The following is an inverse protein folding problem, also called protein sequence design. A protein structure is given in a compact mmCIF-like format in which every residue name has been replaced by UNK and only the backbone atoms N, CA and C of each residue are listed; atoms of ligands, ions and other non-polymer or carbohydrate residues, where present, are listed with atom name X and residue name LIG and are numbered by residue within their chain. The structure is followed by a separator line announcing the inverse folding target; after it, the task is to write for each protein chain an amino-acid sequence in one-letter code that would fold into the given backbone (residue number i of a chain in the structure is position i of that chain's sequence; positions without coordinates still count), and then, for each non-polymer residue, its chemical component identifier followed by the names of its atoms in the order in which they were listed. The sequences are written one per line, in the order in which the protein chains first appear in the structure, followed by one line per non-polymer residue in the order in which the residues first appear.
data_IF_224727787656
#
_entry.id   IF_224727787656
#
_cell.length_a   1.000
_cell.length_b   1.000
_cell.length_c   1.000
_cell.angle_alpha   90.00
_cell.angle_beta   90.00
_cell.angle_gamma   90.00
#
_symmetry.space_group_name_H-M   'P 1'
#
loop_
_entity.id
_entity.type
_entity.pdbx_description
1 polymer ?
#
# COMPACT_ATOMS: atom_id res chain seq x y z
N UNK A 1 -59.65 74.46 -6.66
CA UNK A 1 -59.33 73.31 -6.73
C UNK A 1 -58.15 73.20 -7.52
N UNK A 2 -57.04 73.22 -7.34
CA UNK A 2 -56.16 72.46 -7.82
C UNK A 2 -54.64 72.40 -7.34
N UNK A 3 -54.16 70.87 -7.38
CA UNK A 3 -52.92 70.90 -6.43
C UNK A 3 -51.58 70.81 -6.44
N UNK A 4 -51.11 70.88 -5.31
CA UNK A 4 -49.15 71.00 -4.41
C UNK A 4 -48.42 69.79 -5.41
N UNK A 5 -47.56 70.49 -6.20
CA UNK A 5 -46.78 69.34 -6.56
C UNK A 5 -45.51 69.62 -5.79
N UNK A 6 -45.18 68.09 -4.84
CA UNK A 6 -44.04 67.58 -4.49
C UNK A 6 -43.02 67.34 -5.75
N UNK A 7 -42.04 67.88 -5.40
CA UNK A 7 -40.78 67.32 -6.13
C UNK A 7 -39.70 66.23 -5.32
N UNK A 8 -39.87 64.87 -5.59
CA UNK A 8 -39.48 63.61 -5.73
C UNK A 8 -37.69 63.84 -6.22
N UNK A 9 -36.43 63.67 -5.41
CA UNK A 9 -35.44 63.27 -5.40
C UNK A 9 -35.18 61.96 -5.59
N UNK A 10 -34.58 61.17 -6.82
CA UNK A 10 -34.75 59.86 -6.69
C UNK A 10 -32.81 59.44 -6.79
N UNK A 11 -32.32 59.08 -5.73
CA UNK A 11 -31.09 58.90 -5.23
C UNK A 11 -31.16 57.33 -6.13
N UNK A 12 -30.16 57.03 -7.27
CA UNK A 12 -29.84 55.74 -7.82
C UNK A 12 -28.66 55.16 -6.73
N UNK A 13 -28.46 53.98 -6.13
CA UNK A 13 -27.67 53.69 -5.88
C UNK A 13 -27.22 52.30 -6.60
N UNK A 14 -25.82 52.73 -7.27
CA UNK A 14 -25.19 52.14 -7.80
C UNK A 14 -24.69 50.59 -7.20
N UNK A 15 -25.49 49.73 -7.64
CA UNK A 15 -24.88 48.02 -6.40
C UNK A 15 -23.65 47.44 -7.38
N UNK A 16 -22.61 47.37 -6.81
CA UNK A 16 -21.43 46.61 -7.79
C UNK A 16 -21.84 45.18 -7.17
N UNK A 17 -22.05 44.22 -7.79
CA UNK A 17 -22.15 42.61 -7.73
C UNK A 17 -20.54 42.63 -7.91
N UNK A 18 -20.31 42.09 -6.65
CA UNK A 18 -18.50 41.62 -6.77
C UNK A 18 -18.77 39.74 -7.27
N UNK A 19 -18.73 39.58 -7.95
CA UNK A 19 -18.47 38.39 -8.59
C UNK A 19 -17.76 37.50 -7.66
N UNK A 20 -18.09 36.39 -6.57
CA UNK A 20 -17.94 35.85 -6.22
C UNK A 20 -17.47 34.40 -6.91
N UNK A 21 -16.39 34.09 -7.58
CA UNK A 21 -15.71 32.94 -8.38
C UNK A 21 -15.96 31.54 -7.06
N UNK A 22 -17.17 31.36 -6.79
CA UNK A 22 -17.21 29.78 -6.33
C UNK A 22 -15.91 28.18 -7.36
N UNK A 23 -14.90 28.73 -6.62
CA UNK A 23 -14.18 27.61 -6.90
C UNK A 23 -14.92 26.03 -6.69
N UNK A 24 -15.82 25.75 -7.65
CA UNK A 24 -16.78 24.30 -7.72
C UNK A 24 -14.88 23.45 -7.28
N UNK A 25 -15.73 22.57 -5.97
CA UNK A 25 -14.75 21.73 -5.92
C UNK A 25 -14.93 20.32 -6.83
N UNK A 26 -13.86 20.49 -7.68
CA UNK A 26 -13.50 19.01 -8.30
C UNK A 26 -14.34 17.92 -8.17
N UNK A 27 -15.51 17.40 -8.43
CA UNK A 27 -15.73 16.25 -8.31
C UNK A 27 -14.94 14.96 -8.01
N UNK A 28 -15.41 13.70 -7.94
CA UNK A 28 -14.71 12.45 -7.61
C UNK A 28 -14.34 11.53 -9.51
N UNK A 29 -12.58 11.74 -9.39
CA UNK A 29 -11.90 11.93 -10.49
C UNK A 29 -12.13 10.64 -10.69
N UNK A 30 -12.79 10.37 -12.14
CA UNK A 30 -13.18 8.67 -12.20
C UNK A 30 -12.28 7.98 -13.87
N UNK A 31 -11.24 6.58 -13.61
CA UNK A 31 -10.68 6.57 -14.63
C UNK A 31 -11.49 4.84 -14.78
N UNK A 32 -12.17 5.01 -16.32
CA UNK A 32 -12.62 4.27 -17.18
C UNK A 32 -11.76 3.70 -18.03
N UNK A 33 -11.38 2.35 -18.28
CA UNK A 33 -10.73 1.50 -19.17
C UNK A 33 -11.87 0.35 -19.73
N UNK A 34 -11.46 0.07 -20.82
CA UNK A 34 -12.01 -0.69 -21.66
C UNK A 34 -10.83 -1.92 -22.07
N UNK A 35 -10.87 -3.11 -21.83
CA UNK A 35 -9.69 -3.81 -22.08
C UNK A 35 -10.09 -4.95 -22.90
N UNK A 36 -8.90 -5.54 -23.86
CA UNK A 36 -9.56 -6.83 -24.53
C UNK A 36 -8.56 -7.92 -24.55
N UNK A 37 -8.46 -8.91 -23.33
CA UNK A 37 -7.63 -9.74 -23.03
C UNK A 37 -6.64 -10.54 -24.22
N UNK A 38 -5.64 -10.30 -24.31
CA UNK A 38 -4.63 -10.90 -25.59
C UNK A 38 -4.68 -9.69 -26.27
N UNK A 39 -5.11 -8.55 -26.26
CA UNK A 39 -4.98 -7.56 -27.28
C UNK A 39 -4.00 -6.39 -26.41
N UNK A 40 -3.18 -5.45 -27.47
CA UNK A 40 -2.74 -4.29 -26.96
C UNK A 40 -3.25 -3.00 -26.75
N UNK A 41 -4.26 -2.94 -27.09
CA UNK A 41 -5.38 -1.71 -27.28
C UNK A 41 -6.05 -1.55 -26.26
N UNK A 42 -6.02 -0.84 -25.12
CA UNK A 42 -6.68 -0.33 -24.80
C UNK A 42 -7.32 0.87 -25.00
N UNK A 43 -8.68 1.33 -24.04
CA UNK A 43 -9.50 2.59 -23.67
C UNK A 43 -9.15 2.76 -22.70
N UNK A 44 -8.61 4.02 -22.22
CA UNK A 44 -8.62 4.99 -21.21
C UNK A 44 -9.30 5.91 -21.46
N UNK A 45 -10.29 6.32 -20.44
CA UNK A 45 -11.07 7.57 -20.75
C UNK A 45 -11.71 8.00 -21.67
N UNK A 46 -11.94 7.13 -22.89
CA UNK A 46 -12.34 6.79 -23.71
C UNK A 46 -11.54 7.33 -24.94
N UNK A 47 -10.07 7.38 -24.94
CA UNK A 47 -9.09 7.61 -25.74
C UNK A 47 -8.27 6.25 -25.94
N UNK A 48 -7.84 5.86 -26.60
CA UNK A 48 -7.16 4.49 -27.53
C UNK A 48 -5.81 4.88 -27.15
N UNK A 49 -5.58 3.84 -26.35
CA UNK A 49 -3.90 3.76 -26.26
C UNK A 49 -3.78 2.08 -27.15
N UNK A 50 -2.00 2.43 -27.26
CA UNK A 50 -1.62 1.45 -27.82
C UNK A 50 -0.62 0.93 -26.85
N UNK A 51 -0.49 -0.15 -26.23
CA UNK A 51 0.23 -0.72 -25.11
C UNK A 51 1.37 -1.72 -25.76
N UNK A 52 2.62 -2.19 -24.88
CA UNK A 52 3.16 -3.22 -25.20
C UNK A 52 2.92 -4.51 -24.72
N UNK A 53 2.23 -4.41 -23.69
CA UNK A 53 1.72 -5.95 -22.91
C UNK A 53 0.00 -5.60 -23.21
N UNK A 54 -0.36 -6.89 -22.95
CA UNK A 54 -1.58 -7.16 -22.90
C UNK A 54 -2.56 -7.60 -21.61
N UNK A 55 -3.48 -7.35 -21.58
CA UNK A 55 -4.56 -8.04 -20.00
C UNK A 55 -4.76 -9.43 -20.47
N UNK A 56 -4.63 -10.43 -19.50
CA UNK A 56 -4.13 -11.45 -19.80
C UNK A 56 -5.85 -12.22 -19.23
N UNK A 57 -6.26 -13.38 -19.67
CA UNK A 57 -7.07 -14.11 -19.53
C UNK A 57 -6.97 -15.69 -19.29
N UNK A 58 -6.55 -15.99 -18.16
CA UNK A 58 -6.25 -17.34 -18.01
C UNK A 58 -7.72 -18.17 -16.59
N UNK A 59 -8.05 -19.20 -17.06
CA UNK A 59 -8.89 -20.17 -16.61
C UNK A 59 -9.84 -18.82 -15.90
N UNK A 60 -10.73 -18.44 -16.96
CA UNK A 60 -11.54 -17.39 -16.82
C UNK A 60 -11.23 -16.26 -15.54
N UNK A 61 -10.02 -15.86 -15.39
CA UNK A 61 -9.76 -15.08 -14.68
C UNK A 61 -8.60 -13.84 -15.67
N UNK A 62 -8.58 -12.68 -15.02
CA UNK A 62 -8.39 -11.43 -15.68
C UNK A 62 -7.09 -10.90 -14.95
N UNK A 63 -6.28 -10.93 -15.57
CA UNK A 63 -4.87 -10.22 -14.64
C UNK A 63 -4.37 -9.12 -15.80
N UNK A 64 -4.12 -7.74 -14.94
CA UNK A 64 -3.56 -6.78 -15.40
C UNK A 64 -1.97 -6.60 -15.46
N UNK A 65 -1.29 -6.06 -15.83
CA UNK A 65 0.07 -5.81 -16.29
C UNK A 65 0.66 -4.63 -15.16
N UNK A 66 0.94 -4.93 -13.91
CA UNK A 66 1.49 -4.41 -12.63
C UNK A 66 2.26 -3.10 -13.73
N UNK A 67 2.86 -3.10 -14.25
CA UNK A 67 3.58 -2.10 -14.70
C UNK A 67 2.64 -0.84 -15.37
N UNK A 68 1.69 -1.43 -15.47
CA UNK A 68 0.58 -0.42 -15.98
C UNK A 68 -0.51 0.45 -15.53
N UNK A 69 -0.47 -0.34 -14.05
CA UNK A 69 -1.65 0.50 -13.26
C UNK A 69 -1.54 1.86 -13.04
N UNK A 70 -0.29 2.43 -13.16
CA UNK A 70 -0.25 4.05 -13.10
C UNK A 70 -0.13 4.37 -13.74
N UNK A 71 -0.35 4.07 -15.12
CA UNK A 71 -0.79 4.90 -16.44
C UNK A 71 -2.26 4.70 -16.83
N UNK A 72 -2.65 3.53 -16.20
CA UNK A 72 -4.19 3.71 -16.14
C UNK A 72 -5.12 4.01 -15.31
N UNK A 73 -4.71 3.91 -14.15
CA UNK A 73 -5.54 4.14 -12.84
C UNK A 73 -4.77 4.70 -12.08
N UNK A 74 -3.56 5.38 -12.19
CA UNK A 74 -2.75 6.45 -11.08
C UNK A 74 -2.51 5.47 -10.20
N UNK A 75 -2.33 4.10 -10.21
CA UNK A 75 -1.93 3.49 -8.82
C UNK A 75 -0.04 3.66 -8.99
N UNK A 76 0.31 3.45 -7.73
CA UNK A 76 1.48 3.92 -7.82
C UNK A 76 2.38 2.41 -7.95
N UNK A 77 3.02 2.18 -8.57
CA UNK A 77 4.00 1.10 -8.84
C UNK A 77 5.56 1.66 -9.23
N UNK A 78 6.43 0.84 -8.36
CA UNK A 78 7.95 0.94 -8.31
C UNK A 78 8.60 -0.37 -8.59
N UNK A 79 9.64 -0.50 -9.08
CA UNK A 79 10.83 -1.44 -8.88
C UNK A 79 11.73 -1.08 -7.84
N UNK A 80 11.93 -2.11 -6.93
CA UNK A 80 12.95 -2.48 -6.11
C UNK A 80 13.73 -3.37 -6.64
N UNK A 81 15.46 -2.87 -7.88
CA UNK A 81 16.20 -3.68 -8.14
C UNK A 81 17.15 -4.38 -6.89
N UNK A 82 17.20 -4.18 -6.05
CA UNK A 82 18.13 -4.40 -4.98
C UNK A 82 17.48 -6.14 -4.66
N UNK A 83 15.96 -5.68 -4.35
CA UNK A 83 14.75 -6.89 -3.92
C UNK A 83 14.43 -7.54 -4.74
N UNK A 84 14.61 -7.29 -6.04
CA UNK A 84 14.02 -7.96 -7.97
C UNK A 84 12.43 -7.96 -7.23
N UNK A 85 11.53 -6.66 -6.57
CA UNK A 85 10.58 -6.71 -6.22
C UNK A 85 9.42 -5.38 -6.85
N UNK A 86 8.37 -5.90 -7.22
CA UNK A 86 7.85 -4.92 -7.51
C UNK A 86 6.61 -4.32 -6.96
N UNK A 87 6.82 -3.24 -6.49
CA UNK A 87 6.29 -2.39 -5.28
C UNK A 87 4.71 -1.76 -5.46
N UNK A 88 3.81 -2.12 -5.32
CA UNK A 88 2.37 -1.46 -5.62
C UNK A 88 1.77 -0.71 -4.27
N UNK A 89 1.54 0.57 -4.35
CA UNK A 89 1.00 1.33 -3.51
C UNK A 89 -0.36 1.83 -4.11
N UNK A 90 -1.96 1.16 -3.03
CA UNK A 90 -3.31 1.23 -3.50
C UNK A 90 -3.59 1.49 -1.95
N UNK A 91 -4.75 2.82 -2.33
CA UNK A 91 -5.17 3.11 -1.05
C UNK A 91 -5.89 2.31 0.21
N UNK A 92 -6.09 0.90 0.25
CA UNK A 92 -5.95 -0.08 1.55
C UNK A 92 -4.40 -0.89 2.21
N UNK A 93 -3.33 -0.85 1.29
CA UNK A 93 -2.28 -1.47 1.54
C UNK A 93 -0.62 -1.10 0.42
N UNK A 94 0.58 -1.72 0.87
CA UNK A 94 1.46 -1.75 0.32
C UNK A 94 1.45 -3.36 0.42
N UNK A 95 1.86 -3.45 -1.21
CA UNK A 95 2.12 -4.40 -1.89
C UNK A 95 3.59 -4.39 -2.25
N UNK A 96 4.77 -5.51 -1.58
CA UNK A 96 5.76 -5.96 -2.35
C UNK A 96 5.78 -7.27 -2.88
N UNK A 97 5.65 -7.15 -4.25
CA UNK A 97 5.85 -8.47 -4.86
C UNK A 97 7.22 -9.01 -5.03
N UNK A 98 7.64 -10.18 -4.34
CA UNK A 98 9.39 -10.82 -4.67
C UNK A 98 9.28 -11.66 -5.93
N UNK A 99 9.91 -11.13 -6.82
CA UNK A 99 9.66 -11.99 -8.10
C UNK A 99 9.92 -13.74 -8.15
N UNK A 100 11.56 -13.53 -7.55
CA UNK A 100 12.28 -14.63 -7.13
C UNK A 100 11.60 -15.96 -6.53
N UNK A 101 10.79 -15.12 -5.04
CA UNK A 101 10.27 -16.00 -4.27
C UNK A 101 8.87 -16.45 -4.77
N UNK A 102 8.30 -15.56 -5.68
CA UNK A 102 6.85 -15.96 -5.86
C UNK A 102 6.22 -15.45 -4.69
N UNK A 103 6.24 -14.66 -3.74
CA UNK A 103 5.80 -14.21 -2.30
C UNK A 103 5.19 -12.95 -2.57
N UNK A 104 4.33 -12.42 -1.83
CA UNK A 104 4.09 -11.03 -1.46
C UNK A 104 4.05 -10.25 -0.55
N UNK A 105 4.71 -9.30 0.03
CA UNK A 105 4.29 -8.81 1.17
C UNK A 105 3.35 -7.71 1.25
N UNK A 106 2.44 -8.26 2.19
CA UNK A 106 0.87 -7.23 2.33
C UNK A 106 1.05 -6.55 3.65
N UNK A 107 1.24 -5.05 3.56
CA UNK A 107 1.47 -4.10 4.70
C UNK A 107 2.58 -4.88 5.47
N UNK A 108 3.97 -5.61 5.46
CA UNK A 108 4.98 -6.35 5.97
C UNK A 108 4.49 -8.17 6.13
N UNK A 109 3.22 -8.05 6.12
CA UNK A 109 3.07 -9.92 6.17
C UNK A 109 3.34 -10.69 5.24
N UNK A 110 4.32 -11.40 5.47
CA UNK A 110 4.68 -12.32 3.87
C UNK A 110 3.82 -13.69 4.04
N UNK A 111 3.29 -13.66 2.48
CA UNK A 111 2.75 -14.86 1.81
C UNK A 111 2.57 -15.43 0.37
N UNK A 112 2.74 -16.85 -0.02
CA UNK A 112 2.92 -16.52 -1.10
C UNK A 112 2.03 -16.11 -2.00
N UNK A 113 2.14 -15.45 -3.27
CA UNK A 113 0.98 -15.00 -3.82
C UNK A 113 -0.08 -15.45 -4.67
N UNK A 114 -0.14 -17.44 -4.63
CA UNK A 114 -0.86 -18.00 -5.54
C UNK A 114 -1.67 -17.80 -6.69
N UNK A 115 -2.80 -17.54 -7.09
CA UNK A 115 -3.95 -17.17 -8.02
C UNK A 115 -3.64 -15.31 -8.23
N UNK A 116 -3.34 -15.05 -7.31
CA UNK A 116 -3.77 -13.20 -7.14
C UNK A 116 -2.59 -12.91 -7.92
N UNK A 117 -1.10 -13.22 -8.76
CA UNK A 117 -0.75 -12.99 -9.25
C UNK A 117 -0.06 -13.79 -10.30
N UNK A 118 -0.04 -13.52 -11.43
CA UNK A 118 0.97 -14.47 -12.47
C UNK A 118 2.27 -13.88 -13.04
N UNK A 119 3.66 -14.54 -13.28
CA UNK A 119 4.38 -13.86 -13.49
C UNK A 119 4.64 -14.91 -15.14
N UNK A 120 4.55 -13.69 -16.25
CA UNK A 120 4.34 -14.37 -17.59
C UNK A 120 6.22 -13.64 -18.17
N UNK A 121 6.55 -14.90 -18.39
CA UNK A 121 7.97 -14.07 -18.40
C UNK A 121 8.60 -13.20 -17.29
N UNK A 122 8.90 -12.12 -17.47
CA UNK A 122 9.88 -10.63 -16.64
C UNK A 122 8.96 -10.30 -16.20
N UNK A 123 7.10 -10.17 -16.33
CA UNK A 123 6.32 -9.13 -15.97
C UNK A 123 5.47 -10.18 -15.35
N UNK A 124 4.79 -8.87 -13.98
CA UNK A 124 4.22 -9.61 -13.40
C UNK A 124 2.78 -8.83 -13.72
N UNK A 125 1.97 -9.74 -13.35
CA UNK A 125 0.76 -9.42 -13.58
C UNK A 125 -0.50 -10.05 -12.26
N UNK A 126 -1.34 -8.78 -11.88
CA UNK A 126 -2.23 -9.29 -10.54
C UNK A 126 -3.55 -9.57 -11.28
N UNK A 127 -4.28 -10.44 -10.61
CA UNK A 127 -5.43 -10.36 -11.01
C UNK A 127 -6.35 -9.91 -10.41
N UNK A 128 -7.66 -9.56 -11.22
CA UNK A 128 -8.32 -8.34 -10.98
C UNK A 128 -9.30 -8.72 -10.00
N UNK A 129 -9.65 -9.65 -9.53
CA UNK A 129 -10.68 -9.36 -8.06
C UNK A 129 -9.64 -9.53 -6.91
N UNK A 130 -8.29 -9.79 -6.92
CA UNK A 130 -7.16 -9.89 -5.72
C UNK A 130 -6.77 -8.87 -5.36
N UNK A 131 -6.81 -7.36 -6.87
CA UNK A 131 -6.49 -6.07 -7.38
C UNK A 131 -7.91 -5.69 -6.29
N UNK A 132 -9.33 -5.80 -6.35
CA UNK A 132 -10.12 -5.07 -5.97
C UNK A 132 -10.07 -5.28 -4.57
N UNK A 133 -9.20 -6.17 -3.97
CA UNK A 133 -9.70 -6.18 -2.52
C UNK A 133 -8.74 -4.59 -1.85
N UNK A 134 -7.59 -4.18 -2.46
CA UNK A 134 -7.15 -2.86 -2.22
C UNK A 134 -7.48 -1.73 -2.86
N UNK A 135 -8.28 -1.77 -4.29
CA UNK A 135 -8.38 -0.64 -5.14
C UNK A 135 -10.21 -0.84 -5.08
N UNK A 136 -11.03 0.28 -4.36
CA UNK A 136 -12.75 0.39 -5.12
C UNK A 136 -12.86 0.65 -6.59
N UNK A 137 -12.54 -0.62 -7.16
CA UNK A 137 -13.89 -0.39 -8.64
C UNK A 137 -14.64 -1.38 -8.90
N UNK A 138 -15.54 -0.93 -9.58
CA UNK A 138 -16.07 -1.81 -10.36
C UNK A 138 -15.73 -2.20 -11.88
N UNK A 139 -16.11 -3.37 -12.25
CA UNK A 139 -15.60 -4.26 -13.19
C UNK A 139 -16.61 -5.01 -13.90
N UNK A 140 -16.78 -5.43 -14.83
CA UNK A 140 -17.60 -5.93 -16.26
C UNK A 140 -16.69 -6.64 -17.22
N UNK A 141 -17.34 -7.81 -16.86
CA UNK A 141 -16.63 -9.12 -18.13
C UNK A 141 -18.12 -9.09 -18.99
N UNK A 142 -17.58 -8.97 -20.34
CA UNK A 142 -18.59 -9.37 -21.41
C UNK A 142 -17.83 -10.11 -22.15
N UNK A 143 -18.27 -11.91 -22.12
CA UNK A 143 -17.58 -13.08 -22.43
C UNK A 143 -17.65 -12.90 -23.87
N UNK A 144 -19.07 -12.48 -24.18
CA UNK A 144 -19.25 -12.54 -26.23
C UNK A 144 -18.34 -11.53 -26.45
N UNK A 145 -18.03 -10.26 -26.15
CA UNK A 145 -17.25 -9.58 -26.45
C UNK A 145 -15.72 -9.54 -26.18
N UNK A 146 -15.16 -10.55 -25.81
CA UNK A 146 -14.18 -10.59 -25.07
C UNK A 146 -13.60 -8.75 -24.20
N UNK A 147 -14.34 -8.70 -23.58
CA UNK A 147 -14.09 -6.99 -22.93
C UNK A 147 -14.29 -7.12 -21.50
N UNK A 148 -13.23 -6.47 -21.09
CA UNK A 148 -13.39 -6.05 -19.38
C UNK A 148 -13.83 -4.63 -19.33
N UNK A 149 -14.74 -4.15 -19.04
CA UNK A 149 -14.35 -2.62 -18.56
C UNK A 149 -14.57 -2.66 -17.19
N UNK A 150 -14.14 -1.67 -16.77
CA UNK A 150 -13.43 -1.12 -15.57
C UNK A 150 -13.67 0.23 -15.34
N UNK A 151 -14.38 0.43 -14.17
CA UNK A 151 -14.45 1.92 -13.30
C UNK A 151 -13.35 2.14 -11.84
N UNK A 152 -12.78 3.02 -12.18
CA UNK A 152 -12.02 2.85 -10.54
C UNK A 152 -12.22 4.61 -9.94
N UNK A 153 -12.83 4.63 -9.24
CA UNK A 153 -13.21 6.13 -8.46
C UNK A 153 -12.04 6.70 -7.95
N UNK A 154 -11.01 7.24 -7.91
CA UNK A 154 -10.16 7.41 -7.42
C UNK A 154 -9.78 8.75 -6.25
N UNK A 155 -9.56 8.31 -5.02
CA UNK A 155 -9.93 9.21 -4.00
C UNK A 155 -9.73 10.34 -4.31
N UNK A 156 -9.99 11.59 -3.95
CA UNK A 156 -9.95 13.18 -4.02
C UNK A 156 -8.43 13.44 -4.45
N UNK A 157 -7.81 14.08 -4.75
CA UNK A 157 -6.47 14.80 -4.68
C UNK A 157 -5.97 15.12 -3.52
N UNK A 158 -7.33 15.99 -2.61
CA UNK A 158 -6.91 15.57 -0.79
C UNK A 158 -6.83 14.39 0.14
N UNK A 159 -7.41 13.74 -0.65
CA UNK A 159 -7.22 12.14 0.38
C UNK A 159 -5.99 11.94 -0.72
N UNK A 160 -5.10 12.13 -0.13
CA UNK A 160 -3.68 11.83 -0.83
C UNK A 160 -4.10 10.21 -1.62
N UNK A 161 -3.59 10.34 -2.67
CA UNK A 161 -2.94 8.68 -3.48
C UNK A 161 -1.53 8.93 -2.89
N UNK A 162 -1.13 8.30 -1.71
CA UNK A 162 0.09 8.15 -1.48
C UNK A 162 1.46 8.73 -2.29
N UNK A 163 1.26 10.13 -1.50
CA UNK A 163 2.86 10.60 -1.14
C UNK A 163 2.99 9.62 0.19
N UNK A 164 4.61 9.54 0.29
CA UNK A 164 4.75 8.58 1.13
C UNK A 164 4.51 8.67 2.81
N UNK A 165 4.30 9.89 2.91
CA UNK A 165 3.72 9.98 4.33
C UNK A 165 2.25 10.11 4.71
N UNK A 166 1.06 9.75 3.85
CA UNK A 166 -0.09 9.72 3.89
C UNK A 166 -0.71 8.38 4.13
N UNK A 167 0.02 7.61 3.79
CA UNK A 167 -0.55 6.06 3.73
C UNK A 167 -0.65 5.83 5.08
N UNK A 168 -2.24 4.82 5.32
CA UNK A 168 -2.45 3.99 6.67
C UNK A 168 -1.11 3.43 7.46
N UNK A 169 -0.94 4.34 8.65
CA UNK A 169 0.43 4.02 9.31
C UNK A 169 0.39 2.41 9.38
N UNK A 170 1.66 1.92 9.09
CA UNK A 170 1.92 0.16 9.17
C UNK A 170 2.33 0.25 9.87
N UNK A 171 2.31 -0.74 10.99
CA UNK A 171 3.05 -1.06 12.24
C UNK A 171 4.61 -1.22 12.32
N UNK A 172 5.69 -0.94 12.68
CA UNK A 172 6.64 -0.95 12.23
C UNK A 172 7.33 -2.69 12.53
N UNK A 173 7.97 -2.96 11.73
CA UNK A 173 7.95 -4.92 12.36
C UNK A 173 9.57 -4.51 13.21
N UNK A 174 9.36 -4.99 14.26
CA UNK A 174 10.24 -5.68 15.62
C UNK A 174 10.91 -6.46 15.11
N UNK A 175 12.36 -6.92 15.14
CA UNK A 175 13.09 -8.34 14.56
C UNK A 175 14.44 -7.52 15.02
N UNK A 176 14.64 -8.70 16.14
CA UNK A 176 16.35 -8.79 16.42
C UNK A 176 16.58 -10.39 16.17
N UNK A 177 17.81 -10.36 16.41
CA UNK A 177 18.71 -11.77 16.19
C UNK A 177 19.71 -11.75 17.61
N UNK A 178 20.59 -12.87 18.01
CA UNK A 178 21.42 -13.30 18.84
C UNK A 178 22.50 -13.42 18.07
N UNK A 179 23.64 -13.63 18.42
CA UNK A 179 24.96 -14.47 18.15
C UNK A 179 25.23 -15.59 17.82
N UNK A 180 24.32 -16.02 18.82
CA UNK A 180 24.47 -17.66 19.33
C UNK A 180 22.98 -18.09 20.05
N UNK A 181 22.97 -19.45 20.05
CA UNK A 181 21.49 -20.26 19.74
C UNK A 181 21.98 -20.50 21.53
N UNK A 182 22.76 -20.41 21.78
CA UNK A 182 23.66 -21.13 23.37
C UNK A 182 24.90 -19.97 23.94
N UNK A 183 24.91 -19.97 25.21
CA UNK A 183 26.17 -19.05 26.14
C UNK A 183 26.20 -19.64 26.89
N UNK A 184 27.91 -20.20 27.31
CA UNK A 184 28.22 -20.33 28.75
C UNK A 184 27.80 -19.01 29.97
N UNK A 185 27.90 -19.98 31.01
CA UNK A 185 27.39 -18.78 31.88
C UNK A 185 28.63 -17.70 32.27
N UNK A 186 27.76 -16.78 32.11
CA UNK A 186 28.94 -15.13 31.89
C UNK A 186 29.68 -14.76 30.70
N UNK A 187 29.13 -15.44 29.82
CA UNK A 187 29.89 -15.39 28.56
C UNK A 187 28.92 -13.75 27.60
N UNK A 188 29.55 -13.39 26.91
CA UNK A 188 28.76 -12.01 26.70
C UNK A 188 27.11 -12.25 25.42
N UNK A 189 26.64 -12.41 25.59
CA UNK A 189 25.45 -12.25 24.52
C UNK A 189 25.35 -10.39 23.34
N UNK A 190 25.39 -10.91 22.36
CA UNK A 190 25.60 -9.88 21.11
C UNK A 190 23.89 -9.52 20.33
N UNK A 191 23.19 -8.89 20.72
CA UNK A 191 21.84 -8.72 20.39
C UNK A 191 22.02 -7.49 19.23
N UNK A 192 21.14 -8.06 18.00
CA UNK A 192 21.65 -7.20 16.85
C UNK A 192 19.83 -6.79 16.24
N UNK A 193 19.51 -6.06 16.48
CA UNK A 193 18.17 -5.22 16.43
C UNK A 193 17.97 -4.99 14.61
N UNK A 194 17.12 -5.65 14.19
CA UNK A 194 16.64 -5.52 12.74
C UNK A 194 15.61 -4.60 12.11
N UNK A 195 15.21 -4.01 13.18
CA UNK A 195 13.51 -3.73 13.42
C UNK A 195 13.95 -2.26 12.14
N UNK A 196 12.40 -2.18 11.79
CA UNK A 196 12.27 -1.10 10.09
C UNK A 196 11.03 -0.82 10.49
N UNK A 197 10.06 0.24 9.85
CA UNK A 197 9.04 0.18 9.55
C UNK A 197 9.28 0.43 7.91
N UNK A 198 7.81 -0.11 7.36
CA UNK A 198 7.97 -0.36 5.87
C UNK A 198 7.53 0.50 5.38
N UNK A 199 7.23 1.62 6.04
CA UNK A 199 6.76 3.28 5.26
C UNK A 199 8.27 4.00 4.85
N UNK A 200 9.08 3.78 5.81
CA UNK A 200 10.15 4.33 5.93
C UNK A 200 10.18 5.61 7.27
N UNK A 201 9.18 5.29 7.93
CA UNK A 201 8.82 6.38 8.95
C UNK A 201 10.04 6.02 10.06
N UNK A 202 10.21 6.87 10.61
CA UNK A 202 11.19 6.90 11.93
C UNK A 202 10.73 6.07 13.24
N UNK A 203 11.45 4.75 13.31
CA UNK A 203 11.31 4.52 14.83
C UNK A 203 11.67 5.92 16.14
N UNK A 204 10.59 5.79 16.91
CA UNK A 204 10.86 6.95 17.84
C UNK A 204 11.18 5.97 19.16
N UNK A 205 10.92 4.92 19.24
CA UNK A 205 11.09 3.99 20.74
C UNK A 205 11.56 2.72 20.63
N UNK A 206 12.30 2.27 20.83
CA UNK A 206 12.86 0.58 20.84
C UNK A 206 13.27 0.08 22.25
N UNK A 207 11.99 -0.59 22.87
CA UNK A 207 11.90 -1.30 24.48
C UNK A 207 12.69 -2.61 24.86
N UNK A 208 13.23 -2.98 25.11
CA UNK A 208 14.15 -4.41 25.54
C UNK A 208 13.36 -4.54 26.63
N UNK A 209 13.07 -6.09 26.83
CA UNK A 209 12.71 -6.93 28.00
C UNK A 209 13.67 -8.19 28.00
N UNK A 210 14.39 -8.34 28.96
CA UNK A 210 15.10 -9.76 29.32
C UNK A 210 16.96 -9.65 28.32
N UNK A 211 17.05 -8.53 28.04
CA UNK A 211 18.04 -8.49 26.82
C UNK A 211 19.29 -8.16 28.06
N UNK A 212 19.55 -8.98 28.74
CA UNK A 212 20.84 -9.48 29.54
C UNK A 212 22.10 -9.55 28.94
N UNK A 213 22.86 -8.55 29.54
CA UNK A 213 24.36 -9.05 28.41
C UNK A 213 25.20 -9.73 28.88
N UNK A 214 24.98 -10.80 29.81
CA UNK A 214 25.81 -12.13 30.20
C UNK A 214 24.34 -12.78 31.40
N UNK A 215 24.92 -13.32 31.39
CA UNK A 215 23.52 -14.85 32.04
C UNK A 215 24.37 -15.34 33.23
N UNK A 216 24.26 -15.46 34.85
CA UNK A 216 25.17 -15.88 35.50
C UNK A 216 24.18 -17.45 36.27
N UNK A 217 23.03 -17.50 35.66
CA UNK A 217 22.23 -18.66 36.33
C UNK A 217 21.72 -19.90 35.32
N UNK A 218 21.91 -20.95 35.20
CA UNK A 218 21.54 -21.19 34.01
C UNK A 218 20.12 -21.80 34.12
N UNK A 219 19.55 -21.16 32.79
CA UNK A 219 17.83 -21.24 32.85
C UNK A 219 17.66 -20.71 31.09
N UNK A 220 16.20 -20.64 30.95
CA UNK A 220 15.74 -20.14 29.90
C UNK A 220 15.34 -18.82 30.33
N UNK A 221 15.82 -18.00 29.18
CA UNK A 221 15.53 -16.44 28.95
C UNK A 221 14.57 -16.13 27.81
N UNK A 222 13.47 -15.53 28.31
CA UNK A 222 12.63 -15.01 27.65
C UNK A 222 12.96 -13.20 27.05
N UNK A 223 13.36 -13.23 25.84
CA UNK A 223 13.88 -11.50 25.40
C UNK A 223 12.41 -11.43 24.37
N UNK A 224 12.30 -9.87 24.66
CA UNK A 224 11.28 -9.26 24.07
C UNK A 224 11.79 -7.80 23.69
N UNK A 225 11.19 -7.52 22.53
CA UNK A 225 11.54 -6.30 21.58
C UNK A 225 10.31 -5.60 21.50
N UNK A 226 9.93 -4.62 21.49
CA UNK A 226 9.10 -4.06 21.66
C UNK A 226 9.70 -2.41 20.53
N UNK A 227 8.99 -2.01 19.18
CA UNK A 227 9.15 -0.33 18.80
C UNK A 227 8.38 -0.04 17.94
N UNK A 228 8.17 1.38 18.08
CA UNK A 228 7.17 2.44 18.04
C UNK A 228 7.49 2.98 17.08
N UNK A 229 6.47 3.56 16.25
CA UNK A 229 6.97 4.63 14.65
C UNK A 229 6.53 6.16 15.55
N UNK A 230 7.17 7.27 14.83
CA UNK A 230 6.84 8.41 15.19
C UNK A 230 5.23 9.08 15.13
N UNK A 231 4.70 7.87 14.63
CA UNK A 231 3.09 7.83 14.68
C UNK A 231 2.36 6.91 15.91
N UNK A 232 3.26 6.44 16.90
CA UNK A 232 2.38 5.91 18.12
C UNK A 232 2.27 4.36 17.96
N UNK A 233 2.26 3.94 16.58
CA UNK A 233 1.69 2.41 16.12
C UNK A 233 3.31 1.99 16.91
N UNK A 234 3.15 0.33 17.56
CA UNK A 234 3.74 -0.15 17.90
C UNK A 234 4.11 -2.39 17.18
N UNK A 235 4.85 -2.79 17.40
CA UNK A 235 5.05 -3.81 17.47
C UNK A 235 6.19 -4.51 18.45
N UNK A 236 5.34 -5.90 18.58
CA UNK A 236 5.68 -6.85 20.22
C UNK A 236 6.54 -8.48 19.21
N UNK A 237 7.97 -8.25 19.44
CA UNK A 237 8.38 -9.41 18.97
C UNK A 237 9.14 -9.99 20.18
N UNK A 238 9.09 -11.31 20.13
CA UNK A 238 9.16 -12.71 21.09
C UNK A 238 9.96 -13.27 20.71
N UNK A 239 11.82 -13.45 20.80
CA UNK A 239 12.38 -14.81 20.22
C UNK A 239 12.37 -15.85 21.33
N UNK A 240 12.16 -17.51 20.77
CA UNK A 240 11.48 -17.73 19.44
C UNK A 240 10.11 -17.51 19.03
N UNK A 241 9.59 -17.56 18.48
CA UNK A 241 7.76 -17.58 18.01
C UNK A 241 7.78 -19.09 17.06
N UNK A 242 7.42 -20.44 18.62
CA UNK A 242 6.91 -21.78 18.30
C UNK A 242 8.24 -22.30 17.67
N UNK A 243 8.48 -23.65 18.92
CA UNK A 243 8.68 -25.17 18.39
C UNK A 243 7.15 -25.66 18.84
N UNK A 244 5.99 -26.27 17.83
CA UNK A 244 5.56 -26.99 18.22
C UNK A 244 6.74 -28.71 18.06
N UNK A 245 7.07 -29.17 18.52
CA UNK A 245 8.51 -30.00 18.61
C UNK A 245 9.32 -29.97 18.19
N UNK A 246 10.59 -29.51 18.66
CA UNK A 246 12.03 -29.57 18.39
C UNK A 246 12.16 -28.22 18.44
N UNK A 247 12.72 -27.79 20.20
CA UNK A 247 13.66 -26.79 20.48
C UNK A 247 14.76 -26.35 19.37
N UNK A 248 13.91 -24.68 19.42
CA UNK A 248 15.34 -23.76 19.58
C UNK A 248 14.97 -23.28 20.70
N UNK A 249 15.79 -23.14 21.77
CA UNK A 249 15.96 -22.93 22.94
C UNK A 249 17.53 -22.21 23.14
N UNK A 250 18.03 -20.88 23.60
CA UNK A 250 18.59 -20.30 24.22
C UNK A 250 18.98 -21.50 25.31
N UNK A 251 19.99 -22.86 24.97
CA UNK A 251 20.23 -24.02 25.78
C UNK A 251 21.33 -23.63 26.07
N UNK A 252 22.03 -23.39 27.64
CA UNK A 252 23.11 -23.56 27.62
C UNK A 252 23.52 -24.64 28.02
N UNK A 253 24.73 -24.72 27.87
CA UNK A 253 25.19 -26.60 28.51
C UNK A 253 26.74 -26.43 29.47
#
# INVERSE_FOLDING_TARGET
MQPLRQLLLTLTTVFSLGAVSGQAAAGPEVSHLILYPGNTVVYINGSKTQTQVTTLEQNGRYYLPAAELNGWLGIPVKWDGEKQAVQITTPKAFLEYSLADQTVLENGASRKWGTDAVLQGDRLYIELTSLQQYISFHAKVDQELKRVELRYVKPAANRTLFTNDAAPNVKPVAKFTVDKESYRIGEPIHYSNLSYDPKGTKLTDIQWIGNAHAIFTPGLYKVSLTVTDSLGQYQHYIFPQYSRKGQALLRQI
#
